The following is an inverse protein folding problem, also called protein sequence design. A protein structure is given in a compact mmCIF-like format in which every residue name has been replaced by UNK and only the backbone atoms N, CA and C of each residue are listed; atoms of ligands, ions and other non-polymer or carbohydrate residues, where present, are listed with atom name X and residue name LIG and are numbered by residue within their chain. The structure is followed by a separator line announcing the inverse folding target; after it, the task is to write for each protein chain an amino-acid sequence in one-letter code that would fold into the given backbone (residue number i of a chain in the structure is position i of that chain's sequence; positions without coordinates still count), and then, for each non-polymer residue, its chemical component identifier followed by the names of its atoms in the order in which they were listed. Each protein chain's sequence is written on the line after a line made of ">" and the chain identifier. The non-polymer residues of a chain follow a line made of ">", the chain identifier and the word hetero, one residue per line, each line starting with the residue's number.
data_IF_205918523049
#
_entry.id   IF_205918523049
#
_cell.length_a   1.000
_cell.length_b   1.000
_cell.length_c   1.000
_cell.angle_alpha   90.00
_cell.angle_beta   90.00
_cell.angle_gamma   90.00
#
_symmetry.space_group_name_H-M   'P 1'
#
loop_
_entity.id
_entity.type
_entity.pdbx_description
1 polymer ?
#
# COMPACT_ATOMS: atom_id res chain seq x y z
N UNK A 1 12.56 -10.12 -1.84
CA UNK A 1 13.40 -9.25 -0.66
C UNK A 1 12.52 -9.04 0.44
N UNK A 2 11.50 -8.16 0.14
CA UNK A 2 10.63 -7.30 1.35
C UNK A 2 9.75 -8.46 1.88
N UNK A 3 9.19 -9.56 0.63
CA UNK A 3 8.38 -10.17 1.05
C UNK A 3 9.15 -11.24 2.09
N UNK A 4 9.79 -11.41 2.49
CA UNK A 4 10.80 -12.28 3.19
C UNK A 4 10.81 -12.00 4.68
N UNK A 5 10.49 -10.42 5.29
CA UNK A 5 10.63 -9.72 6.05
C UNK A 5 9.14 -9.67 7.03
N UNK A 6 7.85 -9.91 5.95
CA UNK A 6 7.23 -9.92 6.59
C UNK A 6 6.44 -11.19 7.60
N UNK A 7 5.57 -10.47 8.46
CA UNK A 7 5.19 -11.20 9.78
C UNK A 7 3.69 -11.50 9.96
N UNK A 8 3.20 -12.94 10.19
CA UNK A 8 2.18 -13.35 9.49
C UNK A 8 0.80 -12.06 9.96
N UNK A 9 1.16 -11.08 10.30
CA UNK A 9 -0.11 -10.27 10.91
C UNK A 9 0.15 -8.81 9.75
N UNK A 10 1.26 -8.84 9.08
CA UNK A 10 1.64 -7.57 8.19
C UNK A 10 0.78 -7.58 6.92
N UNK A 11 0.43 -6.59 6.54
CA UNK A 11 -0.28 -6.42 5.26
C UNK A 11 0.91 -5.72 4.09
N UNK A 12 1.05 -6.99 2.90
CA UNK A 12 1.68 -6.61 1.78
C UNK A 12 0.44 -6.07 0.73
N UNK A 13 1.55 -4.75 0.31
CA UNK A 13 0.87 -4.17 -0.58
C UNK A 13 1.40 -3.67 -1.76
N UNK A 14 1.04 -4.20 -3.04
CA UNK A 14 1.68 -4.21 -4.33
C UNK A 14 0.68 -3.73 -5.25
N UNK A 15 1.08 -2.64 -6.24
CA UNK A 15 0.23 -2.02 -7.21
C UNK A 15 0.34 -2.76 -8.70
N UNK A 16 -0.84 -3.48 -8.47
CA UNK A 16 -0.94 -4.38 -9.81
C UNK A 16 -0.52 -4.30 -11.55
N UNK A 17 -0.88 -3.15 -12.06
CA UNK A 17 -0.75 -3.23 -13.32
C UNK A 17 0.58 -2.16 -13.79
N UNK A 18 1.17 -2.00 -12.55
CA UNK A 18 1.91 -0.83 -12.66
C UNK A 18 3.40 -1.39 -12.02
N UNK A 19 4.56 -0.26 -12.11
CA UNK A 19 5.73 -0.94 -11.63
C UNK A 19 6.06 -0.03 -10.42
N UNK A 20 6.32 -1.01 -9.27
CA UNK A 20 6.20 0.14 -7.95
C UNK A 20 7.03 -0.88 -6.81
N UNK A 21 7.23 -0.01 -5.61
CA UNK A 21 7.51 -0.55 -4.19
C UNK A 21 6.07 -1.66 -4.13
N UNK A 22 7.03 -2.80 -3.34
CA UNK A 22 5.78 -3.64 -2.05
C UNK A 22 5.72 -3.36 -1.26
N UNK A 23 5.27 -2.23 -0.51
CA UNK A 23 5.11 -2.03 1.09
C UNK A 23 4.45 -3.12 1.85
N UNK A 24 5.57 -2.71 3.26
CA UNK A 24 4.53 -3.68 4.33
C UNK A 24 3.88 -2.54 4.89
N UNK A 25 2.73 -3.02 5.69
CA UNK A 25 1.91 -2.45 6.71
C UNK A 25 2.03 -3.37 7.81
N UNK A 26 2.29 -2.80 8.68
CA UNK A 26 2.43 -3.32 10.14
C UNK A 26 2.32 -2.70 11.45
N UNK A 27 1.22 -3.36 11.65
CA UNK A 27 0.58 -2.77 13.29
C UNK A 27 -0.33 -4.08 13.77
N UNK A 28 -1.30 -3.79 14.91
CA UNK A 28 -2.05 -3.75 15.46
C UNK A 28 -3.34 -3.45 14.98
N UNK A 29 -3.33 -1.95 14.44
CA UNK A 29 -4.52 -1.63 13.76
C UNK A 29 -4.28 -1.38 11.95
N UNK A 30 -3.45 -2.34 11.20
CA UNK A 30 -3.17 -1.83 10.27
C UNK A 30 -4.55 -2.21 9.66
N UNK A 31 -5.63 -2.76 9.72
CA UNK A 31 -6.14 -3.00 9.11
C UNK A 31 -7.17 -1.40 8.87
N UNK A 32 -7.11 -0.90 9.60
CA UNK A 32 -7.71 0.52 10.05
C UNK A 32 -7.02 1.72 8.90
N UNK A 33 -5.85 1.14 8.34
CA UNK A 33 -4.71 2.08 8.06
C UNK A 33 -4.76 1.31 6.49
N UNK A 34 -5.15 0.53 6.07
CA UNK A 34 -5.46 -0.24 4.71
C UNK A 34 -5.33 0.73 3.53
N UNK A 35 -6.75 1.55 3.56
CA UNK A 35 -7.22 2.55 2.27
C UNK A 35 -5.52 3.50 1.92
N UNK A 36 -5.16 4.06 3.61
CA UNK A 36 -3.72 5.25 3.47
C UNK A 36 -2.48 4.36 3.00
N UNK A 37 -2.31 3.15 3.54
CA UNK A 37 -0.96 2.20 3.00
C UNK A 37 -1.45 2.40 1.48
N UNK A 38 -2.47 2.02 1.20
CA UNK A 38 -2.75 1.67 -0.74
C UNK A 38 -2.41 3.10 -1.33
N UNK A 39 -3.03 4.07 -0.68
CA UNK A 39 -2.20 5.70 -1.21
C UNK A 39 -0.96 5.85 -1.19
N UNK A 40 -0.34 5.56 -0.30
CA UNK A 40 1.35 5.82 -0.08
C UNK A 40 1.79 5.19 -1.22
N UNK A 41 1.72 3.47 -1.14
CA UNK A 41 1.75 2.68 -2.17
C UNK A 41 1.92 2.97 -3.76
N UNK A 42 0.64 3.62 -3.97
CA UNK A 42 0.51 4.11 -5.40
C UNK A 42 1.44 5.59 -5.83
N UNK A 43 1.61 6.02 -4.19
CA UNK A 43 1.95 7.20 -4.75
C UNK A 43 3.75 7.08 -5.36
N UNK A 44 3.96 6.27 -4.47
CA UNK A 44 5.82 5.77 -5.13
C UNK A 44 5.94 4.97 -6.33
N UNK A 45 4.83 4.23 -7.18
CA UNK A 45 4.15 3.76 -8.36
C UNK A 45 4.25 4.27 -9.55
N UNK A 46 4.77 3.52 -10.75
CA UNK A 46 4.30 4.13 -12.30
C UNK A 46 3.39 4.50 -12.45
N UNK A 47 2.34 4.64 -11.49
CA UNK A 47 0.82 4.41 -11.82
C UNK A 47 0.26 5.91 -12.46
N UNK A 48 -0.13 5.91 -13.50
CA UNK A 48 -0.05 7.20 -14.16
C UNK A 48 -1.59 7.99 -12.98
N UNK A 49 -0.94 9.56 -12.42
CA UNK A 49 -1.91 10.27 -11.94
C UNK A 49 -2.76 10.98 -12.90
N UNK A 50 -3.84 11.31 -12.63
CA UNK A 50 -4.32 11.31 -10.87
C UNK A 50 -5.67 9.93 -10.96
N UNK A 51 -5.35 9.13 -11.89
CA UNK A 51 -6.10 7.89 -11.66
C UNK A 51 -5.96 7.22 -10.85
N UNK A 52 -7.18 6.41 -10.51
CA UNK A 52 -7.30 5.13 -9.60
C UNK A 52 -6.75 4.08 -9.94
N UNK A 53 -6.02 3.32 -9.00
CA UNK A 53 -5.37 1.88 -9.51
C UNK A 53 -5.55 0.60 -8.37
N UNK A 54 -5.88 -0.56 -9.43
CA UNK A 54 -5.66 -1.83 -8.26
C UNK A 54 -4.31 -1.88 -7.31
N UNK A 55 -4.51 -1.89 -6.37
CA UNK A 55 -3.65 -2.64 -5.33
C UNK A 55 -3.95 -3.50 -5.05
N UNK A 56 -2.88 -4.86 -4.61
CA UNK A 56 -2.84 -6.21 -4.06
C UNK A 56 -2.49 -6.10 -2.96
N UNK A 57 -3.52 -6.04 -1.76
CA UNK A 57 -3.34 -6.70 -1.08
C UNK A 57 -3.06 -8.06 -0.55
N UNK A 58 -1.92 -8.31 0.31
CA UNK A 58 -2.01 -9.77 0.89
C UNK A 58 -1.68 -10.13 2.25
N UNK A 59 -2.40 -10.83 2.94
CA UNK A 59 -2.83 -10.93 4.52
C UNK A 59 -2.55 -12.35 4.88
N UNK A 60 -1.60 -13.35 5.27
CA UNK A 60 -1.93 -14.35 5.46
C UNK A 60 -2.42 -15.48 3.95
N UNK A 61 -1.79 -15.17 3.17
CA UNK A 61 -1.66 -15.92 1.96
C UNK A 61 -3.19 -15.58 1.19
N UNK A 62 -3.75 -15.10 1.51
CA UNK A 62 -5.47 -13.93 0.93
C UNK A 62 -4.96 -13.04 0.07
N UNK A 63 -5.37 -12.73 -0.97
CA UNK A 63 -4.96 -11.98 -1.81
C UNK A 63 -6.37 -11.16 -1.98
N UNK A 64 -6.49 -9.75 -1.47
CA UNK A 64 -7.70 -8.71 -1.95
C UNK A 64 -6.87 -7.38 -2.86
N UNK A 65 -8.27 -6.88 -3.25
CA UNK A 65 -7.94 -6.03 -4.34
C UNK A 65 -8.58 -4.35 -3.41
N UNK A 66 -7.83 -3.62 -4.16
CA UNK A 66 -8.49 -2.48 -3.20
C UNK A 66 -8.04 -1.14 -4.37
N UNK A 67 -8.79 -0.03 -4.47
CA UNK A 67 -8.86 0.54 -5.66
C UNK A 67 -8.58 1.88 -4.57
N UNK A 68 -7.28 2.29 -4.75
CA UNK A 68 -6.08 3.81 -4.47
C UNK A 68 -6.14 5.15 -5.46
N UNK A 69 -6.25 6.08 -4.92
CA UNK A 69 -5.57 7.18 -5.70
C UNK A 69 -3.86 7.28 -4.82
N UNK A 70 -3.08 8.02 -5.96
CA UNK A 70 -1.75 8.52 -5.31
C UNK A 70 -2.36 9.35 -3.81
N UNK A 71 -1.41 8.93 -3.10
CA UNK A 71 -1.18 9.66 -1.56
C UNK A 71 -0.98 11.45 -2.19
N UNK A 72 -2.02 12.39 -1.74
CA UNK A 72 -1.84 13.79 -1.71
C UNK A 72 -0.45 14.29 -0.49
N UNK A 73 0.06 15.20 -1.20
CA UNK A 73 1.56 15.90 0.09
C UNK A 73 0.63 16.19 1.83
N UNK A 74 -0.36 17.11 1.57
CA UNK A 74 -0.96 17.43 2.44
C UNK A 74 -1.64 16.00 3.45
N UNK A 75 -1.96 14.35 2.77
CA UNK A 75 -2.55 13.62 3.50
C UNK A 75 -1.57 13.03 4.71
N UNK A 76 -0.23 12.91 4.04
CA UNK A 76 1.02 12.30 5.13
C UNK A 76 1.69 13.44 5.38
N UNK A 77 1.98 14.65 5.27
CA UNK A 77 2.59 15.80 5.64
C UNK A 77 3.09 15.69 7.32
N UNK A 78 1.76 15.15 8.03
CA UNK A 78 1.63 15.13 9.48
C UNK A 78 2.42 13.94 10.16
N UNK A 79 2.53 12.93 9.29
CA UNK A 79 3.81 11.67 9.93
C UNK A 79 4.86 11.99 9.20
N UNK A 80 5.41 12.79 9.12
CA UNK A 80 6.99 13.18 8.60
C UNK A 80 7.69 13.68 9.58
N UNK A 81 8.60 12.62 10.10
CA UNK A 81 9.72 13.11 11.22
C UNK A 81 11.05 12.92 10.63
#
# INVERSE_FOLDING_TARGET
>A
MIKSLALSNDILLEVRDHVGPVSILRGKNCDDYLDFGAQVTMRYSDAPKPKASVVITEKNAKKAEVLAKHAEEETYIKYRI
#
